data_IF_173272065761
#
_entry.id   IF_173272065761
#
_cell.length_a   1.000
_cell.length_b   1.000
_cell.length_c   1.000
_cell.angle_alpha   90.00
_cell.angle_beta   90.00
_cell.angle_gamma   90.00
#
_symmetry.space_group_name_H-M   'P 1'
#
loop_
_entity.id
_entity.type
_entity.pdbx_description
1 polymer ?
#
# COMPACT_ATOMS: atom_id res chain seq x y z
N UNK A 1 15.93 0.38 34.38
CA UNK A 1 17.12 -0.32 33.64
C UNK A 1 17.87 -0.27 32.03
N UNK A 2 18.51 -0.06 31.53
CA UNK A 2 18.79 0.34 30.82
C UNK A 2 19.75 -0.37 30.30
N UNK A 3 19.95 -0.85 28.90
CA UNK A 3 20.91 -1.83 28.29
C UNK A 3 21.72 -1.10 27.16
N UNK A 4 22.62 -1.46 26.83
CA UNK A 4 23.69 -1.27 25.72
C UNK A 4 23.47 -2.16 24.60
N UNK A 5 22.64 -3.05 24.22
CA UNK A 5 22.26 -3.63 23.46
C UNK A 5 20.68 -4.51 23.93
N UNK A 6 19.70 -4.68 22.64
CA UNK A 6 18.90 -5.06 23.17
C UNK A 6 18.71 -6.24 21.85
N UNK A 7 18.86 -7.42 21.77
CA UNK A 7 18.67 -8.67 20.80
C UNK A 7 17.28 -9.22 20.99
N UNK A 8 16.41 -9.44 20.22
CA UNK A 8 15.46 -9.97 20.30
C UNK A 8 14.26 -10.31 19.05
N UNK A 9 13.87 -11.51 19.34
CA UNK A 9 13.10 -11.75 18.34
C UNK A 9 11.20 -11.56 19.42
N UNK A 10 10.76 -10.53 19.17
CA UNK A 10 9.51 -10.51 20.20
C UNK A 10 8.33 -11.13 19.44
N UNK A 11 7.34 -11.25 20.40
CA UNK A 11 6.45 -12.04 20.52
C UNK A 11 5.41 -11.46 19.14
N UNK A 12 4.79 -12.26 18.42
CA UNK A 12 3.47 -11.76 17.39
C UNK A 12 2.54 -11.77 17.89
N UNK A 13 2.15 -12.49 19.43
CA UNK A 13 1.00 -12.45 19.30
C UNK A 13 -0.11 -10.96 19.38
N UNK A 14 -0.99 -11.36 18.95
CA UNK A 14 -2.51 -10.84 18.86
C UNK A 14 -3.50 -11.14 19.99
N UNK A 15 -3.11 -10.43 21.08
CA UNK A 15 -4.39 -10.55 22.34
C UNK A 15 -5.80 -9.84 22.24
N UNK A 16 -5.65 -8.93 20.84
CA UNK A 16 -7.05 -8.34 20.58
C UNK A 16 -7.74 -9.23 19.93
N UNK A 17 -6.95 -10.43 19.00
CA UNK A 17 -7.98 -11.51 18.17
C UNK A 17 -8.34 -10.47 16.98
N UNK A 18 -7.52 -9.18 16.88
CA UNK A 18 -8.33 -8.42 15.62
C UNK A 18 -7.80 -8.62 14.49
N UNK A 19 -6.86 -9.64 14.21
CA UNK A 19 -6.22 -10.42 13.14
C UNK A 19 -5.17 -9.12 12.67
N UNK A 20 -5.10 -7.91 12.98
CA UNK A 20 -4.69 -6.88 12.33
C UNK A 20 -3.32 -6.52 12.80
N UNK A 21 -2.00 -6.15 11.62
CA UNK A 21 -1.04 -6.20 11.96
C UNK A 21 -0.63 -4.94 13.34
N UNK A 22 -1.41 -3.88 13.02
CA UNK A 22 -1.23 -2.51 14.06
C UNK A 22 -1.13 -3.18 15.17
N UNK A 23 -2.13 -4.43 15.50
CA UNK A 23 -2.09 -4.64 17.00
C UNK A 23 -1.33 -6.12 17.35
N UNK A 24 -0.38 -6.00 17.05
CA UNK A 24 0.40 -7.19 17.28
C UNK A 24 1.02 -6.52 18.13
N UNK A 25 1.86 -7.84 19.50
CA UNK A 25 2.62 -6.96 20.58
C UNK A 25 3.84 -6.89 20.03
N UNK A 26 4.66 -7.40 18.94
CA UNK A 26 5.92 -7.11 18.36
C UNK A 26 6.09 -5.42 17.89
N UNK A 27 5.16 -4.76 18.15
CA UNK A 27 5.24 -3.11 17.60
C UNK A 27 5.80 -2.35 18.36
N UNK A 28 4.50 -2.65 19.52
CA UNK A 28 4.83 -1.95 21.09
C UNK A 28 5.90 -2.47 21.67
N UNK A 29 6.52 -3.82 21.50
CA UNK A 29 7.53 -4.30 22.20
C UNK A 29 9.22 -3.46 21.54
N UNK A 30 8.90 -3.36 20.30
CA UNK A 30 10.22 -2.47 19.37
C UNK A 30 10.22 -1.16 20.18
N UNK A 31 8.54 -0.52 19.84
CA UNK A 31 8.79 1.12 20.77
C UNK A 31 9.38 1.20 22.12
N UNK A 32 8.67 0.40 22.70
CA UNK A 32 9.50 -0.18 24.21
C UNK A 32 10.94 0.16 24.47
N UNK A 33 11.77 -0.98 23.38
CA UNK A 33 12.90 -1.09 23.51
C UNK A 33 13.35 0.31 23.30
N UNK A 34 13.11 1.28 22.39
CA UNK A 34 13.93 2.85 22.08
C UNK A 34 13.19 3.78 23.02
N UNK A 35 12.03 3.41 23.85
CA UNK A 35 11.58 4.30 24.95
C UNK A 35 11.72 4.33 26.48
N UNK A 36 12.40 3.10 26.73
CA UNK A 36 12.23 2.79 28.16
C UNK A 36 13.75 1.71 28.33
N UNK A 37 14.27 0.92 27.45
CA UNK A 37 15.11 -0.15 27.78
C UNK A 37 16.18 0.19 26.72
N UNK A 38 16.92 0.58 26.04
CA UNK A 38 17.28 1.33 25.39
C UNK A 38 18.60 2.58 25.54
N UNK A 39 20.03 2.60 26.27
CA UNK A 39 20.51 4.03 26.39
C UNK A 39 20.46 4.76 24.69
N UNK A 40 20.75 5.78 25.23
CA UNK A 40 21.23 6.40 23.95
C UNK A 40 22.74 5.71 23.40
N UNK A 41 22.89 5.88 22.04
CA UNK A 41 24.01 5.05 21.20
C UNK A 41 23.69 3.81 21.43
N UNK A 42 22.28 3.07 21.98
CA UNK A 42 22.48 1.95 22.62
C UNK A 42 22.03 1.12 21.44
N UNK A 43 22.00 -0.27 20.93
CA UNK A 43 21.32 -1.45 19.87
C UNK A 43 20.24 -2.09 19.54
N UNK A 44 19.12 -1.61 18.89
CA UNK A 44 17.98 -2.72 18.71
C UNK A 44 18.68 -3.75 17.53
N UNK A 45 18.63 -4.72 18.11
CA UNK A 45 18.82 -5.92 17.01
C UNK A 45 17.51 -7.04 16.80
N UNK A 46 17.01 -6.79 15.79
CA UNK A 46 15.54 -7.56 15.78
C UNK A 46 14.42 -8.17 14.48
N UNK A 47 14.72 -9.18 14.85
CA UNK A 47 13.81 -9.87 13.76
C UNK A 47 12.23 -9.94 13.81
N UNK A 48 11.59 -9.54 12.33
CA UNK A 48 10.03 -9.37 12.69
C UNK A 48 9.56 -9.57 11.95
N UNK A 49 8.15 -9.35 11.43
CA UNK A 49 7.50 -9.71 9.95
C UNK A 49 7.73 -8.09 9.29
N UNK A 50 8.24 -8.46 7.97
CA UNK A 50 8.57 -7.29 7.04
C UNK A 50 7.03 -6.18 7.08
N UNK A 51 5.70 -6.46 7.73
CA UNK A 51 4.75 -5.48 6.96
C UNK A 51 4.53 -3.76 7.94
N UNK A 52 6.13 -3.76 7.80
CA UNK A 52 6.21 -2.30 8.52
C UNK A 52 6.54 -2.04 7.57
N UNK A 53 7.02 -2.45 6.19
CA UNK A 53 7.41 -1.67 5.14
C UNK A 53 6.30 -0.78 4.46
N UNK A 54 5.11 -0.70 5.32
CA UNK A 54 3.86 -0.31 4.23
C UNK A 54 3.58 1.27 5.27
N UNK A 55 2.84 2.14 4.41
CA UNK A 55 2.48 3.73 4.49
C UNK A 55 2.04 3.86 6.07
N UNK A 56 1.63 2.81 6.33
CA UNK A 56 1.00 3.52 8.12
C UNK A 56 2.06 3.02 9.36
N UNK A 57 3.12 2.26 9.22
CA UNK A 57 4.27 1.41 9.90
C UNK A 57 4.28 2.66 11.20
N UNK A 58 4.29 2.32 11.95
CA UNK A 58 4.94 3.28 12.90
C UNK A 58 6.24 2.68 13.20
N UNK A 59 6.77 1.59 12.88
CA UNK A 59 7.83 1.03 12.81
C UNK A 59 9.11 1.50 11.66
N UNK A 60 8.20 1.56 10.48
CA UNK A 60 8.81 2.61 9.57
C UNK A 60 9.16 3.82 9.74
N UNK A 61 8.01 4.42 10.17
CA UNK A 61 8.06 6.13 11.27
C UNK A 61 9.63 5.84 12.19
N UNK A 62 9.45 4.87 12.99
CA UNK A 62 11.33 4.79 13.88
C UNK A 62 12.42 4.26 13.50
N UNK A 63 12.23 3.65 11.65
CA UNK A 63 13.09 3.37 11.04
C UNK A 63 13.74 5.28 10.50
N UNK A 64 13.13 5.84 9.76
CA UNK A 64 13.29 7.50 9.74
C UNK A 64 13.67 8.41 10.50
N UNK A 65 13.57 8.20 11.75
CA UNK A 65 14.04 9.22 12.83
C UNK A 65 15.28 8.36 13.10
N UNK A 66 15.45 7.20 13.50
CA UNK A 66 17.01 6.77 13.88
C UNK A 66 17.69 5.83 13.10
N UNK A 67 19.13 5.83 13.19
CA UNK A 67 20.20 5.41 12.29
C UNK A 67 20.14 4.34 12.28
N UNK A 68 19.68 3.89 11.04
CA UNK A 68 19.68 2.36 10.69
C UNK A 68 20.53 1.58 9.84
N UNK A 69 21.50 0.38 11.05
CA UNK A 69 23.02 0.99 9.76
C UNK A 69 22.38 -0.56 8.81
N UNK A 70 21.55 -1.43 9.38
CA UNK A 70 21.35 -2.64 7.80
C UNK A 70 19.81 -2.97 8.85
N UNK A 71 19.08 -2.89 6.81
CA UNK A 71 18.09 -3.62 7.28
C UNK A 71 17.59 -4.64 6.24
N UNK A 72 17.57 -5.68 6.59
CA UNK A 72 17.69 -7.00 5.72
C UNK A 72 16.25 -7.46 5.25
N UNK A 73 16.01 -7.95 3.64
CA UNK A 73 14.69 -8.33 3.86
C UNK A 73 14.18 -9.61 3.19
N UNK A 74 15.52 -10.69 2.91
CA UNK A 74 15.47 -11.84 2.62
C UNK A 74 15.37 -12.87 3.98
N UNK A 75 15.17 -12.09 5.00
CA UNK A 75 15.39 -12.89 6.37
C UNK A 75 13.72 -14.51 6.18
N UNK A 76 12.88 -14.42 5.38
CA UNK A 76 12.52 -15.48 5.09
C UNK A 76 12.64 -16.58 4.89
N UNK A 77 14.07 -16.84 4.41
CA UNK A 77 14.74 -17.73 3.63
C UNK A 77 15.19 -18.53 5.34
N UNK A 78 15.34 -18.39 6.10
CA UNK A 78 15.45 -19.38 7.53
C UNK A 78 14.01 -19.79 8.51
N UNK A 79 12.70 -19.00 7.54
CA UNK A 79 11.69 -19.79 7.63
C UNK A 79 10.52 -20.05 6.91
N UNK A 80 11.34 -20.66 6.26
CA UNK A 80 10.70 -21.93 4.97
C UNK A 80 9.23 -21.87 5.02
N UNK A 81 8.70 -22.93 6.17
CA UNK A 81 7.51 -23.75 6.62
C UNK A 81 6.56 -22.36 7.45
N UNK A 82 7.09 -21.02 7.25
CA UNK A 82 5.98 -20.20 7.86
C UNK A 82 5.32 -19.05 6.93
N UNK A 83 4.00 -19.30 6.98
CA UNK A 83 3.21 -18.42 5.95
C UNK A 83 3.56 -16.78 6.34
N UNK A 84 4.13 -16.38 6.30
CA UNK A 84 4.79 -14.70 6.84
C UNK A 84 6.35 -14.61 6.36
N UNK A 85 6.31 -13.62 6.15
CA UNK A 85 7.42 -12.28 5.48
C UNK A 85 8.48 -11.67 7.06
N UNK A 86 9.49 -11.90 7.08
CA UNK A 86 10.17 -11.95 7.91
C UNK A 86 11.18 -10.65 7.69
N UNK A 87 11.76 -9.60 8.52
CA UNK A 87 13.29 -9.00 8.39
C UNK A 87 13.84 -8.99 9.39
N UNK A 88 15.22 -8.98 9.20
CA UNK A 88 16.10 -8.84 10.75
C UNK A 88 17.00 -6.95 10.39
N UNK A 89 17.17 -6.24 11.51
CA UNK A 89 17.62 -5.15 11.17
C UNK A 89 18.84 -4.51 12.56
N UNK A 90 19.69 -4.08 12.59
CA UNK A 90 20.16 -3.05 13.49
C UNK A 90 19.66 -2.24 13.21
N UNK A 91 19.60 -1.04 14.27
CA UNK A 91 19.17 0.44 14.64
C UNK A 91 20.00 1.08 15.94
N UNK A 92 20.51 2.07 15.53
CA UNK A 92 20.85 2.76 16.64
C UNK A 92 20.35 3.55 17.25
N UNK A 93 20.00 3.97 18.85
CA UNK A 93 19.14 4.78 19.49
C UNK A 93 19.66 6.27 19.04
N UNK A 94 19.90 6.50 18.03
CA UNK A 94 20.63 7.99 18.18
C UNK A 94 20.00 8.35 16.99
N UNK A 95 19.71 10.01 16.62
CA UNK A 95 19.17 10.67 15.30
C UNK A 95 19.91 9.58 14.10
N UNK A 96 19.14 10.10 12.85
CA UNK A 96 19.67 9.20 11.70
C UNK A 96 20.76 10.05 11.07
N UNK A 97 22.08 9.29 11.19
CA UNK A 97 23.32 10.06 10.75
C UNK A 97 23.87 9.56 9.28
N UNK A 98 23.26 8.35 9.03
CA UNK A 98 24.24 7.65 7.64
C UNK A 98 22.97 7.07 6.83
N UNK A 99 23.34 6.41 5.35
CA UNK A 99 22.47 5.82 4.77
C UNK A 99 22.14 4.46 5.46
N UNK A 100 21.36 3.73 4.48
CA UNK A 100 21.07 2.50 5.36
C UNK A 100 21.66 1.13 4.39
N UNK A 101 22.47 0.27 4.52
CA UNK A 101 22.45 -1.04 4.27
C UNK A 101 21.02 -1.77 3.99
N UNK A 102 20.62 -1.68 2.67
CA UNK A 102 19.26 -2.72 2.36
C UNK A 102 20.18 -3.71 2.38
N UNK A 103 19.39 -5.20 2.26
CA UNK A 103 19.58 -6.42 1.76
C UNK A 103 18.27 -7.43 1.57
N UNK A 104 18.42 -7.70 0.20
CA UNK A 104 17.35 -8.21 -0.40
C UNK A 104 18.01 -8.94 -1.34
N UNK A 105 17.29 -10.05 -1.50
CA UNK A 105 17.64 -11.38 -2.15
C UNK A 105 18.00 -10.67 -3.45
N UNK A 106 17.88 -9.49 -4.30
CA UNK A 106 18.59 -9.10 -5.35
C UNK A 106 19.80 -8.27 -5.29
N UNK A 107 20.67 -8.40 -3.74
CA UNK A 107 21.67 -7.50 -3.77
C UNK A 107 21.42 -6.92 -2.47
N UNK A 108 22.85 -6.11 -2.77
CA UNK A 108 22.66 -5.48 -1.51
C UNK A 108 22.68 -3.62 -1.85
N UNK A 109 22.41 -2.50 -1.85
CA UNK A 109 22.87 -1.49 -1.79
C UNK A 109 22.89 -0.72 -0.66
N UNK A 110 22.87 0.83 -0.84
CA UNK A 110 22.74 2.19 0.26
C UNK A 110 21.77 2.89 0.10
N UNK A 111 20.74 3.35 1.08
CA UNK A 111 19.66 4.02 0.86
C UNK A 111 19.44 4.72 2.36
N UNK A 112 19.13 6.23 2.04
CA UNK A 112 18.52 6.76 3.04
C UNK A 112 16.91 6.63 2.86
N UNK A 113 16.72 6.25 4.16
CA UNK A 113 14.82 5.58 4.71
C UNK A 113 14.17 7.09 5.71
N UNK A 114 14.21 7.83 4.45
CA UNK A 114 13.55 8.62 5.48
C UNK A 114 12.08 9.12 5.04
N UNK A 115 11.40 10.67 5.50
CA UNK A 115 10.15 10.99 5.22
C UNK A 115 9.34 11.03 3.84
N UNK A 116 9.97 11.43 3.08
CA UNK A 116 9.83 11.16 1.51
C UNK A 116 9.95 9.74 0.88
N UNK A 117 10.52 8.83 1.49
CA UNK A 117 10.16 7.52 1.67
C UNK A 117 9.18 6.88 2.53
N UNK A 118 7.60 7.40 2.32
CA UNK A 118 6.30 7.07 3.30
C UNK A 118 6.12 5.45 3.48
N UNK A 119 6.89 5.08 2.06
CA UNK A 119 6.64 3.29 1.98
C UNK A 119 7.68 2.53 1.41
N UNK A 120 8.01 1.31 1.76
CA UNK A 120 9.24 0.85 0.59
C UNK A 120 8.66 -0.31 0.38
N UNK A 121 8.67 -0.48 -1.24
CA UNK A 121 8.34 -1.48 -2.22
C UNK A 121 7.64 -3.05 -1.99
N UNK A 122 6.84 -3.70 -1.89
CA UNK A 122 7.53 -5.19 -1.63
C UNK A 122 8.64 -6.58 -2.10
N UNK A 123 8.81 -5.39 -3.54
CA UNK A 123 10.02 -5.89 -4.09
C UNK A 123 11.30 -4.75 -4.21
N UNK A 124 11.45 -4.75 -2.99
CA UNK A 124 12.50 -3.31 -2.83
C UNK A 124 14.18 -3.94 -3.40
N UNK A 125 14.58 -3.22 -4.25
CA UNK A 125 15.88 -2.46 -4.75
C UNK A 125 15.33 -1.22 -5.40
N UNK A 126 16.82 -0.91 -5.96
CA UNK A 126 17.27 0.26 -6.31
C UNK A 126 16.53 0.78 -7.70
N UNK A 127 15.93 0.19 -8.35
CA UNK A 127 15.22 0.27 -9.43
C UNK A 127 13.88 0.13 -9.38
N UNK A 128 13.00 -0.63 -8.16
CA UNK A 128 12.00 -0.51 -7.52
C UNK A 128 11.88 1.12 -7.03
N UNK A 129 13.00 1.38 -5.80
CA UNK A 129 12.58 2.56 -5.50
C UNK A 129 12.57 4.17 -6.32
N UNK A 130 13.23 3.65 -7.24
CA UNK A 130 13.56 4.79 -8.57
C UNK A 130 12.06 4.94 -9.12
N UNK A 131 11.84 3.69 -9.77
CA UNK A 131 10.54 3.99 -10.14
C UNK A 131 9.36 4.75 -9.23
N UNK A 132 9.59 3.98 -7.92
CA UNK A 132 8.56 4.48 -6.65
C UNK A 132 8.28 5.82 -6.75
N UNK A 133 9.58 6.39 -6.92
CA UNK A 133 10.26 7.78 -6.69
C UNK A 133 9.22 8.91 -7.96
N UNK A 134 9.43 8.96 -8.96
CA UNK A 134 9.25 9.06 -10.12
C UNK A 134 7.89 9.35 -10.02
N UNK A 135 6.98 8.69 -9.64
CA UNK A 135 5.95 8.23 -10.02
C UNK A 135 4.72 8.55 -8.43
N UNK A 136 5.34 8.06 -7.34
CA UNK A 136 4.03 8.02 -6.45
C UNK A 136 5.08 9.15 -4.94
N UNK A 137 6.51 8.82 -4.96
CA UNK A 137 6.62 10.02 -3.89
C UNK A 137 7.25 11.28 -4.34
N UNK A 138 7.87 11.36 -5.20
CA UNK A 138 7.73 12.88 -5.57
C UNK A 138 6.85 13.71 -6.06
N UNK A 139 5.50 12.90 -6.39
CA UNK A 139 4.88 13.51 -7.47
C UNK A 139 4.01 14.51 -6.88
N UNK A 140 3.83 15.93 -7.36
CA UNK A 140 3.05 17.13 -6.30
C UNK A 140 1.38 16.85 -7.13
N UNK A 141 1.16 16.35 -8.55
CA UNK A 141 -0.24 16.88 -9.75
C UNK A 141 -0.22 15.23 -9.05
N UNK A 142 -1.66 14.85 -8.34
CA UNK A 142 -2.02 13.75 -7.78
C UNK A 142 -3.46 13.96 -8.28
N UNK A 143 -3.91 12.51 -8.68
CA UNK A 143 -5.57 12.30 -9.00
C UNK A 143 -6.42 12.35 -7.88
N UNK A 144 -7.35 13.06 -7.74
CA UNK A 144 -8.63 13.39 -7.12
C UNK A 144 -8.95 11.91 -6.55
N UNK A 145 -8.67 11.18 -5.92
CA UNK A 145 -8.80 9.57 -5.39
C UNK A 145 -10.17 10.06 -4.36
N UNK A 146 -11.21 9.54 -4.66
CA UNK A 146 -12.58 9.91 -3.38
C UNK A 146 -12.51 8.24 -3.08
N UNK A 147 -13.56 8.60 -1.82
CA UNK A 147 -13.96 6.89 -0.62
C UNK A 147 -15.21 7.53 -0.34
N UNK A 148 -15.82 6.64 0.00
CA UNK A 148 -17.32 7.16 0.82
C UNK A 148 -17.21 5.66 1.88
N UNK A 149 -16.89 6.31 3.05
CA UNK A 149 -16.55 5.71 4.04
C UNK A 149 -17.77 5.05 5.07
N UNK A 150 -19.14 6.18 4.82
CA UNK A 150 -20.24 5.91 5.46
C UNK A 150 -21.53 5.19 5.21
N UNK A 151 -21.66 5.79 3.81
CA UNK A 151 -23.54 5.92 3.17
C UNK A 151 -23.51 3.98 3.11
N UNK A 152 -22.57 3.26 2.95
CA UNK A 152 -22.72 2.05 2.59
C UNK A 152 -21.39 1.05 2.96
N UNK A 153 -21.09 1.54 3.74
CA UNK A 153 -19.73 0.69 4.79
C UNK A 153 -20.31 -0.51 5.22
N UNK A 154 -19.09 -1.72 4.70
CA UNK A 154 -20.16 -3.16 4.95
C UNK A 154 -20.33 -3.76 6.42
N UNK A 155 -19.53 -2.94 7.10
CA UNK A 155 -20.32 -3.67 8.55
C UNK A 155 -22.08 -3.01 8.65
N UNK A 156 -22.53 -2.51 7.87
CA UNK A 156 -23.65 -2.63 7.87
C UNK A 156 -24.62 -3.75 7.24
N UNK A 157 -23.99 -4.46 7.11
CA UNK A 157 -24.39 -5.73 6.58
C UNK A 157 -24.99 -6.74 8.25
N UNK A 158 -24.35 -6.27 9.27
CA UNK A 158 -24.88 -6.67 10.31
C UNK A 158 -25.26 -6.10 11.38
N UNK A 159 -25.35 -4.69 11.01
CA UNK A 159 -25.99 -3.66 12.16
C UNK A 159 -27.33 -3.01 11.96
N UNK A 160 -27.43 -3.08 10.57
CA UNK A 160 -28.83 -2.72 10.08
C UNK A 160 -29.45 -2.68 8.75
N UNK A 161 -30.38 -2.53 8.18
CA UNK A 161 -30.98 -3.30 6.88
C UNK A 161 -31.06 -2.11 5.54
N UNK A 162 -29.63 -1.49 5.80
CA UNK A 162 -29.25 -0.40 4.67
C UNK A 162 -29.02 -1.14 3.61
N UNK A 163 -27.74 -2.14 3.51
CA UNK A 163 -27.64 -2.81 2.84
C UNK A 163 -27.50 -4.53 2.11
N UNK A 164 -27.93 -5.56 1.62
CA UNK A 164 -27.70 -6.72 1.17
C UNK A 164 -27.08 -7.28 0.34
N UNK A 165 -26.53 -8.49 0.38
CA UNK A 165 -25.78 -8.95 -0.71
C UNK A 165 -26.45 -9.78 -1.74
N UNK A 166 -27.85 -9.17 -1.51
CA UNK A 166 -28.84 -9.94 -2.96
C UNK A 166 -29.16 -8.70 -2.99
N UNK A 167 -30.44 -8.55 -4.38
CA UNK A 167 -31.23 -7.44 -4.99
C UNK A 167 -32.48 -7.81 -4.40
N UNK A 168 -33.16 -7.05 -3.64
CA UNK A 168 -34.40 -7.22 -2.75
C UNK A 168 -35.65 -5.98 -3.60
N UNK A 169 -36.71 -5.96 -3.19
CA UNK A 169 -37.33 -4.70 -3.34
C UNK A 169 -37.12 -3.54 -3.11
N UNK A 170 -36.63 -3.16 -1.36
CA UNK A 170 -35.83 -1.84 -0.75
C UNK A 170 -34.69 -2.08 -1.01
N UNK A 171 -33.56 -3.06 -2.02
CA UNK A 171 -32.25 -3.14 -1.88
C UNK A 171 -32.32 -3.27 -3.62
N UNK A 172 -32.19 -1.74 -4.28
CA UNK A 172 -31.96 -1.80 -5.90
C UNK A 172 -31.03 -1.31 -6.42
N UNK A 173 -30.55 -0.39 -5.50
CA UNK A 173 -29.18 0.18 -5.58
C UNK A 173 -28.08 -0.90 -5.59
N UNK A 174 -27.18 -0.90 -7.01
CA UNK A 174 -26.08 -2.06 -6.87
C UNK A 174 -25.04 -1.12 -6.50
N UNK A 175 -23.95 -1.51 -5.64
CA UNK A 175 -23.21 -1.28 -4.41
C UNK A 175 -21.76 -2.13 -4.89
N UNK A 176 -20.45 -2.09 -5.74
CA UNK A 176 -19.59 -2.23 -5.65
C UNK A 176 -18.72 -2.75 -4.68
N UNK A 177 -18.04 -4.13 -4.17
CA UNK A 177 -17.73 -4.45 -3.16
C UNK A 177 -16.27 -4.94 -3.28
N UNK A 178 -16.29 -6.11 -3.89
CA UNK A 178 -14.96 -6.86 -4.64
C UNK A 178 -15.26 -7.06 -5.81
N UNK A 179 -13.59 -6.93 -6.46
CA UNK A 179 -14.04 -7.53 -7.72
C UNK A 179 -14.87 -8.90 -8.43
N UNK A 180 -15.30 -9.46 -7.03
CA UNK A 180 -15.96 -10.71 -7.25
C UNK A 180 -17.52 -10.70 -6.68
N UNK A 181 -17.72 -8.99 -6.23
CA UNK A 181 -18.86 -9.11 -5.62
C UNK A 181 -19.48 -7.70 -5.88
N UNK A 182 -20.90 -7.82 -6.30
CA UNK A 182 -21.68 -6.57 -6.15
C UNK A 182 -22.89 -6.94 -5.54
N UNK A 183 -22.90 -6.09 -4.36
CA UNK A 183 -24.33 -6.13 -3.67
C UNK A 183 -24.75 -5.12 -3.99
N UNK A 184 -26.13 -4.49 -2.54
CA UNK A 184 -26.93 -3.45 -3.00
C UNK A 184 -27.48 -3.07 -1.88
N UNK A 185 -28.05 -1.59 -2.08
CA UNK A 185 -28.16 -0.65 -0.92
C UNK A 185 -29.77 -0.71 -1.00
N UNK A 186 -30.29 0.10 0.01
CA UNK A 186 -31.55 0.96 -0.32
C UNK A 186 -31.38 2.51 -0.64
N UNK A 187 -29.98 2.65 -0.32
CA UNK A 187 -29.53 4.36 -0.20
C UNK A 187 -28.87 4.63 -1.84
N UNK A 188 -29.47 5.00 -2.04
CA UNK A 188 -28.09 5.41 -3.68
C UNK A 188 -27.30 6.84 -3.32
N UNK A 189 -26.14 6.10 -3.52
CA UNK A 189 -24.74 7.34 -2.80
C UNK A 189 -24.89 8.46 -4.23
N UNK A 190 -24.59 9.62 -3.91
CA UNK A 190 -24.99 11.23 -4.60
C UNK A 190 -23.69 10.37 -5.76
N UNK A 191 -22.63 10.09 -5.65
CA UNK A 191 -21.80 10.00 -6.70
C UNK A 191 -21.52 8.40 -7.55
N UNK A 192 -22.73 7.79 -6.98
CA UNK A 192 -23.14 6.35 -7.78
C UNK A 192 -23.88 6.60 -9.44
N UNK A 193 -24.77 7.96 -9.35
CA UNK A 193 -25.47 8.08 -11.02
C UNK A 193 -24.03 8.66 -11.44
N UNK A 194 -23.07 8.90 -10.81
CA UNK A 194 -21.82 9.79 -11.80
C UNK A 194 -20.63 9.14 -12.36
N UNK A 195 -20.36 9.21 -13.76
CA UNK A 195 -19.44 8.83 -14.38
C UNK A 195 -18.17 8.67 -13.53
N UNK A 196 -17.53 7.42 -13.89
CA UNK A 196 -16.41 7.25 -13.07
C UNK A 196 -15.47 6.07 -13.20
N UNK A 197 -14.15 5.88 -12.70
CA UNK A 197 -13.45 5.31 -12.49
C UNK A 197 -13.23 4.46 -11.27
N UNK A 198 -13.28 3.52 -11.08
CA UNK A 198 -13.26 2.42 -9.70
C UNK A 198 -12.68 1.31 -9.55
N UNK A 199 -11.86 1.54 -8.59
CA UNK A 199 -11.66 0.45 -8.13
C UNK A 199 -11.76 -0.36 -6.73
N UNK A 200 -11.51 -1.37 -6.57
CA UNK A 200 -11.88 -2.31 -5.38
C UNK A 200 -10.37 -2.20 -4.53
N UNK A 201 -10.05 -1.81 -2.68
CA UNK A 201 -8.93 -2.22 -2.26
C UNK A 201 -8.64 -3.75 -1.77
N UNK A 202 -9.32 -4.81 -2.29
CA UNK A 202 -9.62 -6.04 -1.93
C UNK A 202 -9.18 -6.82 -2.50
N UNK A 203 -8.25 -7.58 -2.60
CA UNK A 203 -7.41 -8.27 -3.81
C UNK A 203 -6.70 -7.59 -4.70
N UNK A 204 -6.92 -8.42 -6.25
CA UNK A 204 -5.93 -7.45 -7.28
C UNK A 204 -6.57 -6.09 -7.36
N UNK A 205 -5.99 -4.47 -7.38
CA UNK A 205 -6.52 -3.56 -7.50
C UNK A 205 -6.86 -3.52 -9.32
N UNK A 206 -7.98 -3.43 -9.92
CA UNK A 206 -8.76 -3.61 -11.20
C UNK A 206 -9.44 -2.29 -11.45
N UNK A 207 -8.88 -1.64 -11.83
CA UNK A 207 -9.74 -0.07 -12.25
C UNK A 207 -10.65 -0.18 -13.25
N UNK A 208 -12.01 -0.18 -13.46
CA UNK A 208 -12.94 -0.22 -14.49
C UNK A 208 -13.93 0.85 -14.68
N UNK A 209 -14.02 1.37 -15.85
CA UNK A 209 -15.08 2.48 -16.01
C UNK A 209 -16.13 1.98 -15.65
N UNK A 210 -17.30 3.06 -14.74
CA UNK A 210 -18.53 2.91 -14.65
C UNK A 210 -19.36 4.18 -14.90
N UNK A 211 -20.21 4.04 -15.77
CA UNK A 211 -20.91 5.19 -16.15
C UNK A 211 -22.40 5.59 -15.25
N UNK A 212 -21.67 5.45 -14.11
CA UNK A 212 -22.82 5.53 -13.02
C UNK A 212 -24.20 4.89 -12.89
N UNK A 213 -23.55 3.44 -12.98
CA UNK A 213 -24.33 2.09 -12.40
C UNK A 213 -24.19 1.70 -10.55
N UNK A 214 -23.12 1.88 -10.38
CA UNK A 214 -23.04 1.03 -8.83
C UNK A 214 -22.28 2.89 -7.97
N UNK A 215 -22.70 2.30 -6.83
CA UNK A 215 -22.13 3.14 -5.75
C UNK A 215 -20.92 1.95 -5.49
N UNK A 216 -20.74 2.28 -4.00
CA UNK A 216 -19.64 1.09 -3.73
C UNK A 216 -19.74 1.13 -2.21
N UNK A 217 -19.00 0.30 -1.36
CA UNK A 217 -18.83 -0.11 -0.10
C UNK A 217 -17.76 0.68 0.27
N UNK A 218 -17.15 1.04 1.49
CA UNK A 218 -15.92 1.06 2.52
C UNK A 218 -14.21 0.52 1.39
N UNK A 219 -14.65 -0.29 0.68
CA UNK A 219 -13.91 -0.97 -0.07
C UNK A 219 -13.51 -0.34 -1.44
N UNK A 220 -13.78 0.67 -1.57
CA UNK A 220 -13.87 1.22 -3.02
C UNK A 220 -13.51 2.67 -3.05
N UNK A 221 -12.55 2.71 -4.04
CA UNK A 221 -12.11 4.39 -4.20
C UNK A 221 -12.45 4.28 -5.81
N UNK A 222 -12.74 5.86 -5.67
CA UNK A 222 -12.83 6.12 -7.03
C UNK A 222 -12.38 7.27 -7.62
N UNK A 223 -12.66 7.67 -8.91
CA UNK A 223 -12.19 8.83 -9.94
C UNK A 223 -13.49 9.37 -10.25
N UNK A 224 -13.57 10.58 -10.40
CA UNK A 224 -15.33 11.18 -11.29
C UNK A 224 -14.73 11.52 -12.47
N UNK A 225 -14.72 11.47 -13.18
CA UNK A 225 -14.73 12.20 -14.82
C UNK A 225 -16.30 12.78 -15.83
N UNK A 226 -15.78 13.25 -16.39
CA UNK A 226 -17.01 14.17 -17.43
C UNK A 226 -17.41 13.10 -18.52
N UNK A 227 -17.23 12.40 -19.08
CA UNK A 227 -17.62 11.43 -20.21
C UNK A 227 -17.15 10.63 -20.08
N UNK A 228 -17.72 9.63 -21.22
CA UNK A 228 -17.06 7.84 -21.28
C UNK A 228 -16.27 7.69 -22.11
N UNK A 229 -15.61 8.74 -22.79
CA UNK A 229 -14.35 8.66 -23.62
C UNK A 229 -13.17 8.98 -22.40
N UNK A 230 -12.93 10.22 -21.56
CA UNK A 230 -12.56 10.66 -20.09
C UNK A 230 -12.35 9.37 -19.55
N UNK A 231 -13.43 8.32 -18.83
CA UNK A 231 -13.56 7.32 -18.32
C UNK A 231 -12.79 6.06 -18.61
N UNK A 232 -13.06 5.90 -20.06
CA UNK A 232 -12.44 4.75 -20.80
C UNK A 232 -10.84 5.10 -20.81
N UNK A 233 -10.32 6.13 -21.57
CA UNK A 233 -8.92 6.30 -21.41
C UNK A 233 -8.18 6.64 -19.67
N UNK A 234 -9.38 6.81 -18.87
CA UNK A 234 -8.61 6.81 -17.65
C UNK A 234 -8.36 5.33 -16.82
N UNK A 235 -9.50 4.42 -17.37
CA UNK A 235 -9.35 3.14 -17.15
C UNK A 235 -8.32 2.19 -17.78
N UNK A 236 -8.05 2.41 -19.31
CA UNK A 236 -6.63 2.19 -19.67
C UNK A 236 -5.70 2.61 -19.30
N UNK A 237 -5.52 3.72 -18.89
CA UNK A 237 -4.06 4.36 -18.19
C UNK A 237 -3.67 3.94 -17.14
N UNK A 238 -5.01 3.51 -16.39
CA UNK A 238 -4.58 3.06 -15.08
C UNK A 238 -4.14 1.29 -14.94
N UNK A 239 -4.90 1.10 -16.04
CA UNK A 239 -4.54 -0.57 -16.36
C UNK A 239 -3.06 -1.25 -17.52
N UNK A 240 -2.47 -0.28 -17.47
CA UNK A 240 -0.79 -0.17 -17.92
C UNK A 240 -0.01 -0.84 -17.37
N UNK A 241 0.55 -1.14 -17.80
CA UNK A 241 1.80 -2.43 -16.86
C UNK A 241 2.55 -1.88 -15.64
N UNK A 242 3.25 -0.46 -15.81
CA UNK A 242 3.50 0.28 -15.28
C UNK A 242 2.51 0.97 -13.85
N UNK A 243 1.22 0.83 -14.37
CA UNK A 243 0.70 1.33 -13.25
C UNK A 243 -0.27 -0.08 -12.29
N UNK A 244 -0.04 -1.47 -13.37
CA UNK A 244 -0.27 -2.43 -12.30
C UNK A 244 0.90 -2.85 -12.01
N UNK A 245 1.98 -2.30 -12.07
CA UNK A 245 3.44 -3.18 -10.89
C UNK A 245 3.37 -2.11 -10.13
N UNK A 246 3.06 -1.02 -10.09
CA UNK A 246 2.79 -0.17 -9.03
C UNK A 246 1.99 -0.52 -8.01
N UNK A 247 0.56 -1.12 -8.43
CA UNK A 247 -0.29 -1.39 -7.53
C UNK A 247 0.23 -3.12 -6.76
N UNK A 248 1.03 -3.36 -8.06
CA UNK A 248 1.08 -5.16 -7.32
C UNK A 248 2.57 -4.70 -6.02
N UNK A 249 3.41 -3.65 -6.04
CA UNK A 249 4.43 -3.51 -5.35
C UNK A 249 4.57 -2.43 -4.21
N UNK A 250 2.99 -1.79 -4.15
CA UNK A 250 2.72 -0.89 -2.77
C UNK A 250 1.71 -1.29 -2.56
N UNK A 251 2.07 -2.85 -1.91
CA UNK A 251 1.14 -4.22 -1.42
C UNK A 251 1.49 -4.68 -0.33
N UNK A 252 1.13 -4.52 0.78
CA UNK A 252 1.94 -5.74 2.16
C UNK A 252 0.99 -6.70 2.29
N UNK A 253 -0.28 -6.96 1.92
CA UNK A 253 -1.48 -7.54 2.54
C UNK A 253 -2.26 -8.10 1.96
N UNK A 254 -3.34 -8.85 1.96
CA UNK A 254 -4.79 -8.73 0.59
C UNK A 254 -5.54 -8.07 0.35
N UNK A 255 -5.02 -6.18 0.85
CA UNK A 255 -5.55 -4.96 0.39
C UNK A 255 -4.81 -4.07 0.22
N UNK A 256 -4.86 -3.35 -1.12
CA UNK A 256 -4.71 -2.39 -1.17
C UNK A 256 -4.55 -1.06 -0.27
N UNK A 257 -3.94 0.13 0.28
CA UNK A 257 -3.50 0.72 0.79
C UNK A 257 -3.93 1.99 0.46
N UNK A 258 -4.97 3.15 1.40
CA UNK A 258 -5.52 4.48 0.81
C UNK A 258 -4.38 5.58 0.31
N UNK A 259 -3.03 5.76 1.40
CA UNK A 259 -2.28 6.45 1.34
C UNK A 259 -1.54 6.38 -0.25
N UNK A 260 -1.55 5.19 -0.55
CA UNK A 260 -0.86 4.59 -1.96
C UNK A 260 -2.10 5.55 -3.28
N UNK A 261 -3.04 4.90 -2.56
CA UNK A 261 -4.76 5.48 -3.92
C UNK A 261 -4.31 6.70 -4.11
N UNK A 262 -4.24 7.54 -2.72
CA UNK A 262 -4.70 9.01 -2.24
C UNK A 262 -3.46 9.79 -3.08
N UNK A 263 -2.21 8.94 -3.30
CA UNK A 263 -1.14 9.52 -3.77
C UNK A 263 -0.73 8.97 -5.42
N UNK A 264 -1.58 8.40 -6.12
CA UNK A 264 -1.44 7.67 -7.70
C UNK A 264 -1.59 9.25 -8.33
N UNK A 265 -0.96 9.58 -9.28
CA UNK A 265 -0.20 10.68 -10.29
C UNK A 265 -1.71 10.83 -10.73
N UNK A 266 -1.80 12.40 -11.33
CA UNK A 266 -2.89 12.64 -11.84
C UNK A 266 -2.64 12.17 -13.71
N UNK A 267 -3.43 11.40 -14.18
CA UNK A 267 -3.10 10.38 -15.37
C UNK A 267 -4.04 10.88 -16.60
N UNK A 268 -3.46 11.61 -17.82
CA UNK A 268 -4.35 11.96 -18.93
C UNK A 268 -5.68 11.11 -18.79
N UNK A 269 -6.35 11.55 -19.18
CA UNK A 269 -7.91 11.29 -19.88
C UNK A 269 -8.50 11.86 -21.27
N UNK A 270 -7.89 12.57 -22.15
CA UNK A 270 -7.79 12.97 -23.19
C UNK A 270 -7.86 11.70 -24.29
N UNK A 271 -6.98 11.08 -24.07
CA UNK A 271 -6.51 10.16 -24.64
C UNK A 271 -6.02 8.26 -23.56
N UNK A 272 -6.23 7.62 -24.47
CA UNK A 272 -5.44 6.10 -24.08
C UNK A 272 -3.68 6.06 -24.44
N UNK A 273 -3.38 5.90 -23.49
CA UNK A 273 -1.77 6.20 -23.60
C UNK A 273 -1.44 4.33 -23.72
N UNK A 274 -0.28 3.84 -24.39
CA UNK A 274 0.14 2.65 -24.66
C UNK A 274 1.30 2.56 -23.34
N UNK A 275 1.38 1.23 -23.21
CA UNK A 275 2.71 1.58 -21.98
C UNK A 275 3.76 2.28 -22.16
N UNK A 276 4.41 1.96 -23.36
CA UNK A 276 5.77 2.81 -24.18
C UNK A 276 5.50 4.87 -23.42
N UNK A 277 3.95 5.02 -23.77
CA UNK A 277 3.91 6.36 -23.25
C UNK A 277 3.81 6.58 -22.05
N UNK A 278 2.94 5.95 -21.22
CA UNK A 278 3.40 5.82 -20.01
C UNK A 278 4.92 5.39 -19.58
N UNK A 279 5.92 4.65 -19.64
CA UNK A 279 6.98 5.09 -19.29
C UNK A 279 7.64 6.61 -19.91
N UNK A 280 7.40 6.86 -20.66
CA UNK A 280 7.93 8.30 -21.29
C UNK A 280 7.24 9.51 -19.97
N UNK A 281 6.08 9.85 -19.78
CA UNK A 281 5.32 10.13 -19.04
C UNK A 281 6.13 10.78 -17.94
N UNK A 282 6.77 9.20 -17.20
CA UNK A 282 7.36 9.05 -16.36
C UNK A 282 8.67 9.62 -16.31
N UNK A 283 9.34 9.29 -17.30
CA UNK A 283 10.72 9.82 -17.78
C UNK A 283 11.59 8.24 -16.78
N UNK A 284 10.79 6.88 -17.19
CA UNK A 284 11.59 5.92 -17.00
C UNK A 284 13.03 5.41 -18.20
N UNK A 285 14.03 5.14 -17.85
CA UNK A 285 15.10 5.04 -18.00
C UNK A 285 14.74 3.24 -19.01
N UNK A 286 15.73 3.12 -19.97
CA UNK A 286 15.62 1.61 -20.22
C UNK A 286 15.66 0.08 -19.57
N UNK A 287 16.30 0.60 -18.73
CA UNK A 287 17.04 -0.36 -17.15
C UNK A 287 15.12 -0.19 -16.25
N UNK A 288 14.61 0.98 -16.14
CA UNK A 288 13.32 0.65 -15.45
C UNK A 288 12.68 0.21 -16.16
N UNK A 289 12.33 0.31 -17.12
CA UNK A 289 11.59 -0.31 -18.14
C UNK A 289 11.35 -1.50 -18.38
N UNK A 290 12.82 -2.16 -19.08
CA UNK A 290 12.76 -3.82 -18.51
C UNK A 290 12.85 -3.99 -17.67
N UNK A 291 12.93 -3.80 -16.42
CA UNK A 291 12.61 -3.95 -14.71
C UNK A 291 10.82 -4.30 -15.11
N UNK A 292 9.98 -3.54 -15.20
CA UNK A 292 8.96 -3.57 -14.96
C UNK A 292 8.21 -4.71 -15.66
N UNK A 293 9.02 -5.06 -17.34
CA UNK A 293 8.66 -5.69 -17.94
C UNK A 293 8.91 -7.24 -17.70
N UNK A 294 10.43 -6.77 -16.88
CA UNK A 294 10.55 -8.46 -16.19
C UNK A 294 9.72 -8.50 -15.40
N UNK A 295 8.75 -8.01 -14.64
CA UNK A 295 8.83 -8.79 -13.02
C UNK A 295 7.00 -8.56 -13.38
N UNK A 296 6.39 -7.88 -14.41
CA UNK A 296 4.93 -8.13 -14.89
C UNK A 296 4.70 -9.42 -15.79
N UNK A 297 6.07 -9.82 -16.36
CA UNK A 297 5.64 -11.50 -17.49
C UNK A 297 5.15 -11.20 -19.07
#
# INVERSE_FOLDING_TARGET
>A
MQFDVVATNPPFQDYTNKKKTQHKLWIDFTRRAFDKWLKPEGILLQVSPSSFLSPSSKILKLMQEKDVKYLRLDTKKYFSKVGSTFADYLIYNRPKSKKTEIITDKGTFEQTIDSTLFYLPADVSEESLNIHRKIIFNIIDKMNVKYDYVTCHNVLIHRNDTISKIKTEDHIYPIFHTNAQVWYSKIRQDWGNRKKVMWSRSGYTKPFYDNGVYGGTDMIYYVLVDDDISGKNLENNLNTKLMKYLFKTAKWSGFGNEKVFCALPNLPTDYAMSDLQMYELFNLTKEEQSYVENYMG
#
